data_IF_794189771658
#
_entry.id   IF_794189771658
#
_cell.length_a   1.000
_cell.length_b   1.000
_cell.length_c   1.000
_cell.angle_alpha   90.00
_cell.angle_beta   90.00
_cell.angle_gamma   90.00
#
_symmetry.space_group_name_H-M   'P 1'
#
loop_
_entity.id
_entity.type
_entity.pdbx_description
1 polymer ?
#
# COMPACT_ATOMS: atom_id res chain seq x y z
N UNK A 1 0.51 1.04 -11.70
CA UNK A 1 0.13 0.07 -11.68
C UNK A 1 -1.82 -0.26 -11.28
N UNK A 2 -1.75 -1.04 -12.10
CA UNK A 2 -2.91 -1.96 -12.33
C UNK A 2 -3.69 -2.62 -11.66
N UNK A 3 -3.90 -2.76 -10.38
CA UNK A 3 -4.65 -4.11 -9.70
C UNK A 3 -5.84 -4.76 -10.46
N UNK A 4 -5.76 -6.04 -11.18
CA UNK A 4 -6.89 -6.57 -11.72
C UNK A 4 -7.12 -7.57 -10.87
N UNK A 5 -8.25 -7.64 -10.20
CA UNK A 5 -8.39 -9.39 -9.78
C UNK A 5 -9.89 -10.02 -10.27
N UNK A 6 -9.74 -10.95 -10.38
CA UNK A 6 -10.74 -12.03 -11.00
C UNK A 6 -11.08 -12.73 -10.73
N UNK A 7 -12.45 -12.49 -10.70
CA UNK A 7 -13.70 -13.58 -9.88
C UNK A 7 -14.08 -15.17 -10.06
N UNK A 8 -13.55 -16.17 -9.42
CA UNK A 8 -13.45 -17.76 -8.91
C UNK A 8 -14.68 -17.87 -9.28
N UNK A 9 -15.77 -19.10 -10.18
CA UNK A 9 -16.90 -19.78 -9.85
C UNK A 9 -16.92 -19.85 -8.66
N UNK A 10 -17.93 -19.20 -8.11
CA UNK A 10 -18.68 -19.60 -6.46
C UNK A 10 -18.39 -18.55 -5.79
N UNK A 11 -17.25 -17.63 -5.87
CA UNK A 11 -16.91 -16.93 -4.88
C UNK A 11 -17.92 -16.19 -4.37
N UNK A 12 -18.20 -15.74 -3.64
CA UNK A 12 -18.99 -14.28 -3.08
C UNK A 12 -18.29 -13.02 -3.17
N UNK A 13 -18.96 -12.20 -3.64
CA UNK A 13 -18.83 -10.53 -3.75
C UNK A 13 -18.27 -9.80 -2.33
N UNK A 14 -18.34 -10.62 -1.25
CA UNK A 14 -17.44 -9.91 -0.24
C UNK A 14 -16.03 -10.09 -0.17
N UNK A 15 -15.97 -11.56 -0.61
CA UNK A 15 -14.44 -11.94 -0.46
C UNK A 15 -13.91 -11.42 -1.99
N UNK A 16 -14.59 -11.49 -3.12
CA UNK A 16 -13.81 -10.22 -4.02
C UNK A 16 -13.07 -9.04 -3.71
N UNK A 17 -14.30 -8.06 -2.80
CA UNK A 17 -13.97 -6.83 -2.57
C UNK A 17 -12.89 -7.00 -1.66
N UNK A 18 -12.62 -8.28 -0.44
CA UNK A 18 -11.70 -8.14 0.23
C UNK A 18 -10.43 -8.52 -0.45
N UNK A 19 -10.29 -9.27 -1.34
CA UNK A 19 -9.17 -9.95 -2.06
C UNK A 19 -8.61 -8.12 -2.63
N UNK A 20 -9.53 -7.18 -3.18
CA UNK A 20 -8.72 -6.69 -4.00
C UNK A 20 -8.63 -5.30 -3.15
N UNK A 21 -9.11 -4.89 -1.94
CA UNK A 21 -8.90 -4.22 -1.26
C UNK A 21 -7.23 -4.31 -0.25
N UNK A 22 -7.38 -6.67 -0.56
CA UNK A 22 -5.81 -7.11 0.05
C UNK A 22 -4.56 -6.28 -0.95
N UNK A 23 -5.28 -6.30 -2.27
CA UNK A 23 -3.89 -6.16 -3.23
C UNK A 23 -3.65 -4.62 -3.83
N UNK A 24 -5.10 -3.82 -3.17
CA UNK A 24 -4.55 -2.45 -3.80
C UNK A 24 -3.59 -2.14 -2.38
N UNK A 25 -3.52 -2.89 -0.80
CA UNK A 25 -2.63 -2.51 0.07
C UNK A 25 -1.38 -2.74 -0.16
N UNK A 26 -1.00 -4.06 -0.52
CA UNK A 26 -0.45 -4.32 -0.81
C UNK A 26 0.83 -4.15 -2.02
N UNK A 27 -0.03 -3.60 -2.96
CA UNK A 27 0.97 -2.83 -4.55
C UNK A 27 1.14 -1.39 -3.83
N UNK A 28 0.79 -0.92 -2.75
CA UNK A 28 0.87 0.11 -1.62
C UNK A 28 0.60 1.47 -2.65
N UNK A 29 -0.61 1.40 -3.79
CA UNK A 29 -0.84 2.32 -4.72
C UNK A 29 -1.54 3.98 -3.84
N UNK A 30 -2.33 3.29 -2.80
CA UNK A 30 -2.93 4.84 -1.87
C UNK A 30 -1.88 5.49 -1.43
N UNK A 31 -0.35 4.62 -0.77
CA UNK A 31 0.57 5.75 -0.13
C UNK A 31 1.53 6.15 -1.28
N UNK A 32 1.45 5.43 -2.72
CA UNK A 32 2.19 5.88 -3.03
C UNK A 32 1.66 7.33 -3.98
N UNK A 33 0.15 7.57 -3.76
CA UNK A 33 -0.75 8.61 -4.21
C UNK A 33 -0.15 9.67 -3.04
N UNK A 34 -0.21 9.60 -1.98
CA UNK A 34 0.14 9.77 -0.89
C UNK A 34 1.20 10.89 -0.79
N UNK A 35 2.20 10.29 -1.09
CA UNK A 35 3.67 10.39 -1.82
C UNK A 35 3.83 11.89 -2.40
N UNK A 36 2.99 11.39 -3.34
CA UNK A 36 2.90 12.48 -4.83
C UNK A 36 1.80 13.52 -4.55
N UNK A 37 1.25 13.66 -4.01
CA UNK A 37 0.21 14.83 -3.56
C UNK A 37 1.01 16.31 -3.13
N UNK A 38 2.06 16.11 -2.94
CA UNK A 38 2.98 17.39 -2.69
C UNK A 38 4.36 17.05 -2.83
N UNK A 39 5.02 18.53 -3.39
CA UNK A 39 6.24 17.97 -3.17
C UNK A 39 7.18 17.88 -1.47
N UNK A 40 7.67 17.15 -1.44
CA UNK A 40 8.66 17.34 -0.37
C UNK A 40 10.30 17.53 -0.64
N UNK A 41 10.52 18.09 -0.06
CA UNK A 41 12.16 18.25 0.01
C UNK A 41 12.67 17.09 0.09
N UNK A 42 14.08 16.65 -0.43
CA UNK A 42 15.20 15.53 -0.31
C UNK A 42 15.29 15.01 0.91
N UNK A 43 15.46 16.16 1.71
CA UNK A 43 15.92 15.82 3.40
C UNK A 43 14.70 15.32 3.85
N UNK A 44 13.80 15.71 3.41
CA UNK A 44 12.16 15.47 4.05
C UNK A 44 11.39 14.23 3.77
N UNK A 45 12.04 14.00 2.88
CA UNK A 45 11.53 12.53 1.98
C UNK A 45 12.38 11.26 2.61
N UNK A 46 14.06 11.37 2.93
CA UNK A 46 14.93 10.53 3.75
C UNK A 46 14.31 10.50 5.23
N UNK A 47 14.08 11.57 5.57
CA UNK A 47 13.12 11.62 7.43
C UNK A 47 12.20 10.28 6.70
N UNK A 48 11.52 10.53 6.43
CA UNK A 48 10.52 9.41 6.23
C UNK A 48 10.31 8.32 6.26
N UNK A 49 11.34 7.88 4.99
CA UNK A 49 12.17 6.69 4.29
C UNK A 49 12.31 5.99 6.33
N UNK A 50 13.32 6.61 6.81
CA UNK A 50 13.87 5.96 7.96
C UNK A 50 13.01 5.80 8.64
N UNK A 51 12.19 6.78 9.16
CA UNK A 51 11.01 6.41 9.90
C UNK A 51 10.43 5.17 9.59
N UNK A 52 9.54 5.25 8.63
CA UNK A 52 9.10 4.12 8.21
C UNK A 52 9.75 2.81 8.17
N UNK A 53 11.07 2.73 7.75
CA UNK A 53 11.97 1.44 8.04
C UNK A 53 12.18 1.11 9.54
N UNK A 54 12.15 1.87 10.47
CA UNK A 54 12.11 1.78 12.18
C UNK A 54 10.89 1.36 12.33
N UNK A 55 9.93 1.97 11.78
CA UNK A 55 8.66 1.33 12.50
C UNK A 55 8.46 -0.18 11.94
N UNK A 56 8.70 -0.35 10.94
CA UNK A 56 9.00 -1.90 10.36
C UNK A 56 9.13 -2.51 11.36
N UNK A 57 10.79 -2.13 11.41
CA UNK A 57 11.85 -3.41 12.53
C UNK A 57 11.37 -3.21 13.41
N UNK A 58 10.54 -2.25 14.15
CA UNK A 58 10.29 -2.71 15.67
C UNK A 58 8.67 -3.58 15.63
N UNK A 59 7.79 -3.27 14.54
CA UNK A 59 6.75 -4.69 14.39
C UNK A 59 6.59 -5.89 14.00
N UNK A 60 8.29 -6.23 13.66
CA UNK A 60 8.82 -7.31 12.95
C UNK A 60 9.56 -7.84 14.62
N UNK A 61 10.03 -7.24 15.34
CA UNK A 61 10.57 -7.62 16.82
C UNK A 61 9.46 -7.96 17.92
#
# INVERSE_FOLDING_TARGET
>A
MSTKVIAQAGESVDSLIRKFNRKVQNEGIILEIKKREHYLKPSLRRAQKIQMARKKFIKRK
#
